data_IF_274040971382
#
_entry.id   IF_274040971382
#
_cell.length_a   1.000
_cell.length_b   1.000
_cell.length_c   1.000
_cell.angle_alpha   90.00
_cell.angle_beta   90.00
_cell.angle_gamma   90.00
#
_symmetry.space_group_name_H-M   'P 1'
#
loop_
_entity.id
_entity.type
_entity.pdbx_description
1 polymer ?
#
# COMPACT_ATOMS: atom_id res chain seq x y z
N UNK A 1 2.77 0.75 -9.02
CA UNK A 1 1.88 -0.05 -9.70
C UNK A 1 1.06 -0.99 -8.26
N UNK A 2 0.04 -0.01 -8.02
CA UNK A 2 -1.15 -1.02 -6.51
C UNK A 2 -1.61 -2.25 -7.27
N UNK A 3 -2.50 -1.99 -8.67
CA UNK A 3 -3.15 -3.55 -9.08
C UNK A 3 -3.31 -3.12 -10.39
N UNK A 4 -3.19 -4.56 -11.03
CA UNK A 4 -3.31 -4.75 -12.24
C UNK A 4 -4.92 -5.76 -12.24
N UNK A 5 -5.54 -5.65 -13.43
CA UNK A 5 -7.07 -5.89 -13.54
C UNK A 5 -7.44 -6.34 -14.90
N UNK A 6 -7.30 -7.72 -15.40
CA UNK A 6 -7.55 -8.11 -16.77
C UNK A 6 -8.71 -7.08 -17.45
N UNK A 7 -8.25 -6.87 -18.48
CA UNK A 7 -9.30 -5.82 -19.58
C UNK A 7 -9.75 -6.71 -20.74
N UNK A 8 -10.93 -7.47 -21.49
CA UNK A 8 -10.79 -8.39 -22.56
C UNK A 8 -9.52 -9.60 -22.44
N UNK A 9 -9.40 -9.69 -23.60
CA UNK A 9 -8.36 -11.21 -24.07
C UNK A 9 -6.62 -10.51 -23.88
N UNK A 10 -6.43 -8.93 -24.16
CA UNK A 10 -4.90 -8.62 -24.46
C UNK A 10 -4.75 -7.41 -23.62
N UNK A 11 -5.99 -6.54 -22.86
CA UNK A 11 -5.19 -5.59 -22.24
C UNK A 11 -5.46 -5.91 -20.83
N UNK A 12 -4.68 -4.40 -20.01
CA UNK A 12 -5.02 -4.41 -18.70
C UNK A 12 -5.20 -3.02 -17.87
N UNK A 13 -6.21 -3.16 -17.33
CA UNK A 13 -6.12 -2.00 -16.33
C UNK A 13 -5.19 -1.77 -15.10
N UNK A 14 -4.60 -1.22 -15.40
CA UNK A 14 -3.01 -0.32 -14.16
C UNK A 14 -3.86 0.81 -13.32
N UNK A 15 -3.88 0.38 -12.22
CA UNK A 15 -4.14 1.24 -10.74
C UNK A 15 -2.59 1.66 -10.38
N UNK A 16 -2.53 2.74 -10.05
CA UNK A 16 -1.45 3.33 -9.76
C UNK A 16 -1.47 4.67 -8.51
N UNK A 17 -0.28 4.69 -8.37
CA UNK A 17 -0.03 5.99 -7.15
C UNK A 17 0.77 6.59 -8.19
N UNK A 18 0.67 8.21 -8.24
CA UNK A 18 1.67 8.93 -8.61
C UNK A 18 2.37 9.34 -8.01
N UNK A 19 3.41 10.41 -8.24
CA UNK A 19 4.17 11.09 -7.52
C UNK A 19 3.41 12.42 -6.61
N UNK A 20 2.40 12.62 -7.26
CA UNK A 20 1.52 13.45 -6.09
C UNK A 20 1.11 12.90 -5.35
N UNK A 21 0.86 11.64 -5.21
CA UNK A 21 -0.18 10.83 -4.33
C UNK A 21 -1.21 10.35 -4.70
N UNK A 22 -1.95 10.98 -5.67
CA UNK A 22 -2.67 10.48 -6.57
C UNK A 22 -3.46 9.32 -6.99
N UNK A 23 -4.30 8.67 -7.08
CA UNK A 23 -4.59 7.20 -7.90
C UNK A 23 -4.61 7.77 -9.28
N UNK A 24 -4.37 6.93 -10.52
CA UNK A 24 -4.75 7.18 -12.09
C UNK A 24 -4.69 5.39 -12.26
N UNK A 25 -5.57 5.80 -13.07
CA UNK A 25 -5.78 4.44 -13.81
C UNK A 25 -5.69 4.35 -15.63
N UNK A 26 -5.28 3.48 -15.69
CA UNK A 26 -4.60 3.83 -17.67
C UNK A 26 -5.16 2.12 -17.42
N UNK A 27 -5.08 2.16 -18.94
CA UNK A 27 -5.14 0.73 -19.59
C UNK A 27 -4.17 0.90 -20.40
N UNK A 28 -3.24 -0.59 -20.81
CA UNK A 28 -2.31 -0.96 -21.14
C UNK A 28 -2.89 -1.95 -22.39
N UNK A 29 -2.61 -1.41 -23.51
CA UNK A 29 -3.29 -1.93 -24.37
C UNK A 29 -2.26 -3.23 -24.67
N UNK A 30 -3.06 -4.32 -25.31
CA UNK A 30 -1.91 -5.19 -25.53
C UNK A 30 -0.93 -5.98 -24.69
N UNK A 31 -1.29 -5.46 -23.35
CA UNK A 31 0.08 -5.58 -22.08
C UNK A 31 -0.04 -7.49 -21.63
N UNK A 32 -0.91 -8.30 -22.18
CA UNK A 32 -0.85 -9.32 -21.72
C UNK A 32 -0.48 -10.23 -23.27
N UNK A 33 0.17 -9.72 -24.06
CA UNK A 33 0.80 -10.44 -25.89
C UNK A 33 2.04 -10.58 -24.94
N UNK A 34 2.39 -12.03 -25.62
CA UNK A 34 3.88 -12.83 -25.40
C UNK A 34 4.61 -11.75 -25.80
N UNK A 35 4.39 -10.98 -26.96
CA UNK A 35 5.78 -10.17 -27.42
C UNK A 35 5.35 -8.72 -26.46
N UNK A 36 4.53 -8.49 -25.82
CA UNK A 36 4.51 -6.98 -25.16
C UNK A 36 5.51 -6.60 -24.33
N UNK A 37 6.00 -5.41 -24.80
CA UNK A 37 6.98 -4.49 -23.66
C UNK A 37 6.62 -4.11 -22.32
N UNK A 38 4.87 -3.84 -22.50
CA UNK A 38 4.79 -3.93 -21.15
C UNK A 38 4.59 -4.85 -19.57
N UNK A 39 4.62 -6.35 -20.41
CA UNK A 39 4.75 -7.42 -19.47
C UNK A 39 5.29 -7.36 -18.54
N UNK A 40 6.75 -7.39 -18.29
CA UNK A 40 7.63 -7.44 -17.26
C UNK A 40 7.45 -5.97 -16.39
N UNK A 41 7.42 -5.10 -16.83
CA UNK A 41 7.17 -3.30 -16.65
C UNK A 41 6.04 -2.83 -15.72
N UNK A 42 4.83 -3.77 -15.95
CA UNK A 42 3.83 -3.13 -15.51
C UNK A 42 3.26 -4.02 -14.58
N UNK A 43 3.88 -4.53 -13.44
CA UNK A 43 3.63 -5.69 -12.55
C UNK A 43 3.55 -4.62 -11.15
N UNK A 44 2.61 -5.27 -10.14
CA UNK A 44 2.89 -4.82 -9.10
C UNK A 44 3.50 -4.70 -8.15
N UNK A 45 3.99 -3.74 -7.58
CA UNK A 45 5.16 -2.82 -6.62
C UNK A 45 5.93 -2.40 -7.57
N UNK A 46 6.12 -2.54 -8.71
CA UNK A 46 6.95 -1.86 -9.70
C UNK A 46 6.39 -0.14 -9.72
N UNK A 47 8.03 0.35 -9.85
CA UNK A 47 8.19 2.01 -9.97
C UNK A 47 8.53 1.98 -11.50
N UNK A 48 7.45 2.64 -12.22
CA UNK A 48 7.59 2.94 -13.81
C UNK A 48 7.30 4.39 -13.99
N UNK A 49 8.45 5.16 -14.81
CA UNK A 49 8.25 6.27 -15.73
C UNK A 49 7.64 5.99 -16.65
N UNK A 50 5.81 6.59 -17.02
CA UNK A 50 5.02 6.29 -17.73
C UNK A 50 4.52 7.76 -18.50
N UNK A 51 4.69 7.18 -20.20
CA UNK A 51 4.38 7.97 -21.00
C UNK A 51 2.20 8.16 -21.08
N UNK A 52 1.29 8.51 -20.77
CA UNK A 52 -0.16 8.57 -21.14
C UNK A 52 -0.42 9.46 -21.95
N UNK A 53 -1.54 9.37 -22.46
CA UNK A 53 -2.66 9.64 -23.03
C UNK A 53 -3.67 9.77 -22.80
N UNK A 54 -4.84 10.98 -22.46
CA UNK A 54 -5.97 10.69 -22.07
C UNK A 54 -6.82 10.02 -22.91
N UNK A 55 -7.41 9.84 -21.97
CA UNK A 55 -8.71 8.78 -23.00
C UNK A 55 -10.07 9.39 -22.29
N UNK A 56 -10.95 8.65 -22.79
CA UNK A 56 -12.57 8.84 -22.24
C UNK A 56 -13.09 9.06 -21.21
N UNK A 57 -12.59 7.62 -20.89
CA UNK A 57 -13.32 7.52 -18.97
C UNK A 57 -11.76 7.02 -18.38
N UNK A 58 -10.21 5.88 -19.18
CA UNK A 58 -9.61 5.73 -18.26
C UNK A 58 -8.37 6.08 -19.61
N UNK A 59 -7.42 6.86 -18.90
CA UNK A 59 -5.69 6.84 -19.42
C UNK A 59 -5.33 6.09 -20.61
N UNK A 60 -4.55 6.05 -21.11
CA UNK A 60 -4.32 5.11 -21.98
C UNK A 60 -2.23 4.79 -21.77
N UNK A 61 -1.85 4.11 -21.63
CA UNK A 61 -0.29 3.62 -21.38
C UNK A 61 0.42 3.64 -22.75
N UNK A 62 1.16 4.56 -22.86
CA UNK A 62 1.78 4.99 -24.38
C UNK A 62 3.13 3.92 -24.31
N UNK A 63 3.81 4.83 -23.31
CA UNK A 63 5.20 3.95 -23.23
C UNK A 63 5.65 3.94 -21.66
N UNK A 64 5.76 2.80 -21.20
CA UNK A 64 6.66 1.97 -19.65
C UNK A 64 8.18 2.32 -19.66
N UNK A 65 8.75 2.74 -19.07
CA UNK A 65 9.97 2.78 -18.39
C UNK A 65 10.10 1.96 -17.16
N UNK A 66 10.51 0.89 -16.83
CA UNK A 66 10.60 0.46 -15.33
C UNK A 66 12.28 1.26 -15.36
N UNK A 67 11.82 1.82 -13.48
CA UNK A 67 12.87 2.38 -13.00
C UNK A 67 13.23 1.26 -11.46
N UNK A 68 11.73 1.09 -11.06
CA UNK A 68 12.06 0.08 -9.67
C UNK A 68 11.51 -2.01 -10.38
N UNK A 69 12.27 -2.79 -10.43
CA UNK A 69 11.05 -3.89 -10.56
C UNK A 69 10.34 -4.32 -9.34
N UNK A 70 11.05 -4.81 -8.34
CA UNK A 70 10.63 -5.03 -6.78
C UNK A 70 10.23 -6.28 -6.99
N UNK A 71 11.24 -7.11 -7.97
CA UNK A 71 10.78 -8.55 -8.01
C UNK A 71 10.79 -9.89 -7.77
N UNK A 72 12.04 -9.58 -6.16
CA UNK A 72 11.60 -9.78 -5.00
C UNK A 72 10.69 -9.72 -4.28
N UNK A 73 9.89 -9.00 -4.31
CA UNK A 73 8.74 -8.71 -3.29
C UNK A 73 7.63 -10.23 -3.92
N UNK A 74 8.15 -10.22 -5.13
CA UNK A 74 6.97 -11.27 -5.75
C UNK A 74 7.33 -12.73 -6.40
N UNK A 75 8.91 -13.01 -5.74
CA UNK A 75 9.80 -14.38 -5.34
C UNK A 75 9.28 -15.09 -4.50
N UNK A 76 9.44 -14.09 -3.27
CA UNK A 76 9.28 -14.69 -2.32
C UNK A 76 7.94 -14.26 -1.23
N UNK A 77 7.11 -15.55 -0.75
CA UNK A 77 6.19 -15.57 -0.33
C UNK A 77 5.90 -14.79 0.71
N UNK A 78 6.91 -14.56 1.70
CA UNK A 78 6.25 -13.91 3.20
C UNK A 78 6.31 -12.52 3.15
N UNK A 79 7.65 -11.98 1.74
CA UNK A 79 7.88 -10.32 1.42
C UNK A 79 6.45 -10.04 0.35
N UNK A 80 5.99 -11.08 -0.54
CA UNK A 80 4.80 -11.01 -0.83
C UNK A 80 3.75 -10.72 0.36
N UNK A 81 3.46 -11.61 0.99
CA UNK A 81 2.04 -11.15 2.11
C UNK A 81 2.78 -9.87 2.73
N UNK A 82 3.55 -9.76 3.33
CA UNK A 82 4.23 -8.28 4.23
C UNK A 82 3.59 -7.36 2.97
N UNK A 83 3.79 -7.45 1.61
CA UNK A 83 3.69 -5.87 0.53
C UNK A 83 2.28 -5.66 0.38
N UNK A 84 1.29 -6.90 0.49
CA UNK A 84 0.23 -6.68 -0.43
C UNK A 84 -0.85 -5.95 0.66
N UNK A 85 -0.78 -5.20 1.66
CA UNK A 85 -1.62 -4.89 2.58
C UNK A 85 -0.90 -3.17 2.41
N UNK A 86 0.21 -3.32 2.21
CA UNK A 86 0.72 -2.01 1.70
C UNK A 86 -0.02 -1.11 0.38
N UNK A 87 0.20 -1.89 -0.89
CA UNK A 87 -0.73 -1.39 -1.89
C UNK A 87 -2.26 -1.51 -1.62
N UNK A 88 -2.85 -2.58 -1.03
CA UNK A 88 -4.17 -2.33 -1.28
C UNK A 88 -4.82 -1.25 0.02
N UNK A 89 -4.23 -0.99 1.06
CA UNK A 89 -4.40 0.43 1.79
C UNK A 89 -4.49 1.61 0.91
N UNK A 90 -3.28 1.91 0.03
CA UNK A 90 -3.44 3.10 -1.06
C UNK A 90 -4.59 2.82 -2.62
N UNK A 91 -4.55 1.08 -2.53
CA UNK A 91 -5.99 1.44 -3.73
C UNK A 91 -7.27 1.67 -3.15
N UNK A 92 -7.31 1.50 -2.15
CA UNK A 92 -8.71 2.05 -1.43
C UNK A 92 -8.75 3.02 -1.07
N UNK A 93 -7.79 4.02 -0.55
CA UNK A 93 -7.94 5.08 0.21
C UNK A 93 -7.15 6.21 -0.87
N UNK A 94 -6.60 5.96 -1.69
CA UNK A 94 -6.12 7.52 -2.78
C UNK A 94 -7.29 7.22 -4.01
N UNK A 95 -7.33 8.72 -4.02
CA UNK A 95 -8.72 8.66 -5.37
C UNK A 95 -7.94 9.42 -6.75
N UNK A 96 -8.15 9.79 -7.82
CA UNK A 96 -8.04 10.50 -8.38
C UNK A 96 -8.44 11.85 -8.60
N UNK A 97 -7.12 12.79 -8.22
CA UNK A 97 -7.35 14.52 -7.82
C UNK A 97 -7.07 14.67 -6.48
N UNK A 98 -7.23 13.76 -5.79
CA UNK A 98 -6.68 13.99 -4.11
C UNK A 98 -5.21 13.85 -4.18
N UNK A 99 -4.47 14.59 -4.09
CA UNK A 99 -2.99 14.89 -3.92
C UNK A 99 -2.79 14.46 -2.71
N UNK A 100 -1.38 13.70 -2.26
CA UNK A 100 -0.79 13.50 -0.99
C UNK A 100 0.57 13.35 -1.20
N UNK A 101 1.40 14.10 -1.44
CA UNK A 101 2.98 13.73 -1.88
C UNK A 101 3.56 12.75 -1.16
N UNK A 102 3.14 13.24 0.40
CA UNK A 102 4.09 11.96 0.97
C UNK A 102 3.58 10.45 1.07
N UNK A 103 2.59 10.13 0.36
CA UNK A 103 2.69 8.92 0.27
C UNK A 103 3.52 8.26 -1.01
N UNK A 104 3.74 8.53 -2.06
CA UNK A 104 4.45 8.10 -3.15
C UNK A 104 6.26 7.54 -2.08
N UNK A 105 6.89 8.56 -1.93
CA UNK A 105 8.08 8.40 -1.34
C UNK A 105 8.12 7.71 -0.30
N UNK A 106 7.24 7.25 0.87
CA UNK A 106 7.04 6.56 1.84
C UNK A 106 6.93 5.38 1.24
N UNK A 107 5.65 4.67 0.63
CA UNK A 107 5.62 3.91 0.06
C UNK A 107 6.93 3.26 -0.93
N UNK A 108 7.92 3.99 -1.64
CA UNK A 108 9.03 3.63 -1.77
C UNK A 108 9.81 2.94 -1.21
N UNK A 109 10.34 3.72 0.14
CA UNK A 109 10.90 3.29 1.12
C UNK A 109 10.02 2.09 1.86
N UNK A 110 9.63 2.18 1.75
CA UNK A 110 8.80 1.21 2.73
C UNK A 110 9.35 -0.60 1.74
N UNK A 111 8.88 -0.05 0.75
CA UNK A 111 8.94 -1.48 -0.15
C UNK A 111 10.41 -1.51 0.06
N UNK A 112 11.36 -0.78 -0.73
CA UNK A 112 12.82 -0.96 -0.18
C UNK A 112 13.09 -1.93 1.09
N UNK A 113 12.53 -1.07 2.57
CA UNK A 113 12.60 -1.95 3.16
C UNK A 113 12.16 -3.07 3.99
N UNK A 114 11.36 -4.04 3.33
CA UNK A 114 11.26 -5.37 2.96
C UNK A 114 12.11 -6.31 2.51
N UNK A 115 13.15 -5.42 1.45
CA UNK A 115 14.24 -6.12 1.06
C UNK A 115 15.01 -6.59 2.02
N UNK A 116 15.58 -5.38 3.06
CA UNK A 116 16.20 -5.82 3.90
C UNK A 116 15.63 -6.62 5.32
N UNK A 117 14.16 -6.83 5.31
CA UNK A 117 13.51 -7.28 6.66
C UNK A 117 13.73 -8.76 6.71
N UNK A 118 14.31 -9.71 4.77
CA UNK A 118 14.42 -10.89 4.88
C UNK A 118 15.52 -11.51 5.16
N UNK A 119 16.51 -10.31 5.44
CA UNK A 119 18.25 -10.98 5.60
C UNK A 119 18.64 -11.47 7.31
N UNK A 120 19.19 -12.45 7.66
CA UNK A 120 19.33 -13.33 8.80
C UNK A 120 19.75 -12.25 10.14
N UNK A 121 19.76 -11.10 9.96
CA UNK A 121 20.10 -10.13 11.08
C UNK A 121 19.33 -8.81 10.62
N UNK A 122 18.05 -9.06 9.88
CA UNK A 122 17.11 -7.73 10.47
C UNK A 122 16.77 -7.34 11.16
N UNK A 123 16.54 -6.08 11.50
CA UNK A 123 16.22 -5.25 13.11
C UNK A 123 14.85 -5.91 13.13
N UNK A 124 14.02 -6.11 12.26
CA UNK A 124 12.32 -6.34 12.49
C UNK A 124 11.88 -7.63 11.23
N UNK A 125 10.95 -7.97 11.79
CA UNK A 125 10.38 -9.02 10.88
C UNK A 125 9.62 -8.16 9.50
N UNK A 126 9.04 -8.86 8.64
CA UNK A 126 8.34 -8.49 7.54
C UNK A 126 7.09 -7.87 8.01
N UNK A 127 6.52 -8.42 8.84
CA UNK A 127 4.98 -7.50 8.96
C UNK A 127 5.19 -6.73 9.97
N UNK A 128 6.59 -6.50 10.74
CA UNK A 128 6.70 -4.96 11.34
C UNK A 128 6.70 -4.14 10.91
N UNK A 129 7.76 -3.98 9.79
CA UNK A 129 7.81 -3.14 8.61
C UNK A 129 6.36 -2.47 7.99
N UNK A 130 5.60 -3.67 7.65
CA UNK A 130 3.88 -3.75 7.23
C UNK A 130 2.84 -2.83 8.72
N UNK A 131 2.93 -3.37 9.55
CA UNK A 131 2.47 -2.56 10.67
C UNK A 131 2.74 -0.81 10.86
N UNK A 132 4.31 -0.84 10.85
CA UNK A 132 4.43 0.38 11.09
C UNK A 132 4.28 1.52 9.45
N UNK A 133 4.32 0.84 8.27
CA UNK A 133 3.50 1.18 7.42
C UNK A 133 1.94 1.79 7.27
N UNK A 134 1.40 0.54 7.43
CA UNK A 134 -0.29 0.85 7.69
C UNK A 134 -0.38 2.04 8.32
N UNK A 135 0.28 1.92 10.11
CA UNK A 135 0.09 3.16 10.65
C UNK A 135 0.34 4.40 10.48
N UNK A 136 1.63 4.61 9.46
CA UNK A 136 1.82 5.77 8.83
C UNK A 136 1.24 6.32 8.37
N UNK A 137 0.56 5.45 7.30
CA UNK A 137 -0.48 5.84 5.81
C UNK A 137 -1.47 5.92 6.59
N UNK A 138 -1.91 5.55 7.69
CA UNK A 138 -3.29 6.17 8.64
C UNK A 138 -3.25 7.37 8.95
N UNK A 139 -2.23 7.63 9.60
CA UNK A 139 -2.00 8.72 9.78
C UNK A 139 -1.54 9.75 9.10
N UNK A 140 -1.04 9.58 8.63
CA UNK A 140 -1.16 10.63 6.85
C UNK A 140 -2.77 10.97 6.52
N UNK A 141 -3.14 9.56 5.97
CA UNK A 141 -5.08 10.04 5.94
C UNK A 141 -5.37 10.74 6.71
N UNK A 142 -5.12 11.08 7.72
CA UNK A 142 -6.21 11.89 8.94
C UNK A 142 -6.58 10.67 10.02
N UNK A 143 -6.11 9.57 9.80
CA UNK A 143 -6.52 8.63 10.76
C UNK A 143 -5.71 8.37 11.99
N UNK A 144 -5.16 9.24 12.47
CA UNK A 144 -3.79 8.67 13.39
C UNK A 144 -4.62 8.44 14.70
N UNK A 145 -4.51 6.64 14.89
CA UNK A 145 -4.66 6.08 15.98
C UNK A 145 -4.12 6.50 17.55
N UNK A 146 -5.09 6.76 18.26
CA UNK A 146 -4.35 6.85 19.71
C UNK A 146 -4.31 5.24 20.87
N UNK A 147 -2.96 5.47 20.76
CA UNK A 147 -3.01 4.50 21.79
C UNK A 147 -2.17 4.71 23.52
N UNK A 148 -2.42 6.08 23.95
CA UNK A 148 -2.32 6.75 25.17
C UNK A 148 -3.12 6.96 25.88
N UNK A 149 -4.53 7.39 25.41
CA UNK A 149 -5.50 7.61 25.74
C UNK A 149 -6.97 7.15 25.14
N UNK A 150 -8.01 6.67 25.99
CA UNK A 150 -9.16 6.40 25.43
C UNK A 150 -10.25 7.45 25.03
N UNK A 151 -10.77 7.10 23.85
CA UNK A 151 -11.61 7.91 23.04
C UNK A 151 -12.96 8.55 23.78
N UNK A 152 -13.45 7.47 24.31
CA UNK A 152 -14.76 7.68 25.13
C UNK A 152 -14.69 8.51 26.26
N UNK A 153 -13.94 8.37 27.05
CA UNK A 153 -13.48 9.05 28.62
C UNK A 153 -11.88 10.13 28.53
N UNK A 154 -11.22 10.08 27.70
CA UNK A 154 -9.99 10.76 27.94
C UNK A 154 -8.57 10.20 29.03
N UNK A 155 -8.98 9.13 29.54
CA UNK A 155 -8.50 8.48 30.38
C UNK A 155 -7.05 7.88 29.80
N UNK A 156 -5.88 7.65 30.36
CA UNK A 156 -5.08 7.44 30.18
C UNK A 156 -5.21 5.65 30.03
N UNK A 157 -4.34 4.70 28.62
CA UNK A 157 -4.59 3.63 28.78
C UNK A 157 -2.82 3.16 29.24
N UNK A 158 -2.94 2.51 29.99
CA UNK A 158 -1.30 1.67 30.81
C UNK A 158 -1.53 0.74 29.65
N UNK A 159 -0.41 0.30 29.18
CA UNK A 159 0.11 -1.32 28.99
C UNK A 159 0.00 -2.49 29.37
N UNK A 160 -0.11 -2.01 30.52
CA UNK A 160 -0.59 -3.36 31.78
C UNK A 160 -2.27 -3.56 31.92
N UNK A 161 -2.79 -2.81 31.02
CA UNK A 161 -4.54 -3.01 31.33
C UNK A 161 -4.89 -2.62 30.03
N UNK A 162 -4.11 -3.21 29.16
CA UNK A 162 -4.90 -3.57 27.46
C UNK A 162 -6.02 -4.52 27.69
N UNK A 163 -7.20 -4.60 27.90
CA UNK A 163 -7.71 -6.00 27.77
C UNK A 163 -7.66 -6.71 26.69
N UNK A 164 -7.17 -7.64 27.04
CA UNK A 164 -7.29 -8.52 25.67
C UNK A 164 -7.92 -8.42 24.57
N UNK A 165 -9.38 -8.17 24.59
CA UNK A 165 -10.41 -7.84 23.58
C UNK A 165 -10.58 -6.83 23.26
N UNK A 166 -9.81 -5.65 23.94
CA UNK A 166 -10.31 -4.19 23.22
C UNK A 166 -9.54 -4.19 21.82
N UNK A 167 -10.08 -3.43 21.12
CA UNK A 167 -9.39 -2.90 19.66
C UNK A 167 -9.37 -1.63 20.19
N UNK A 168 -7.77 -1.48 20.16
CA UNK A 168 -7.69 -0.15 20.34
C UNK A 168 -7.66 1.46 20.75
N UNK A 169 -9.05 1.53 21.36
CA UNK A 169 -9.59 2.95 21.55
C UNK A 169 -10.35 2.94 22.53
N UNK A 170 -11.22 1.84 23.12
CA UNK A 170 -11.85 2.44 24.79
C UNK A 170 -11.15 1.47 25.72
N UNK A 171 -11.99 2.25 27.15
CA UNK A 171 -11.39 1.75 28.25
C UNK A 171 -12.24 0.34 28.29
N UNK A 172 -11.93 -0.35 29.00
CA UNK A 172 -13.04 -1.28 29.47
C UNK A 172 -14.42 -0.72 29.97
N UNK A 173 -15.65 -1.12 29.47
CA UNK A 173 -16.77 -1.32 29.53
C UNK A 173 -16.70 -1.07 30.95
N UNK A 174 -17.81 -0.63 32.06
CA UNK A 174 -18.31 -0.43 33.04
C UNK A 174 -18.84 -1.81 33.44
N UNK A 175 -19.58 -2.77 32.23
CA UNK A 175 -19.35 -4.24 32.16
C UNK A 175 -18.32 -5.36 32.29
N UNK A 176 -17.19 -4.78 31.65
CA UNK A 176 -16.13 -5.70 32.14
C UNK A 176 -15.33 -4.97 33.47
N UNK A 177 -15.76 -3.84 34.20
CA UNK A 177 -15.04 -3.81 35.85
C UNK A 177 -15.35 -4.34 36.72
N UNK A 178 -16.83 -5.22 36.69
CA UNK A 178 -17.22 -6.13 37.64
C UNK A 178 -17.47 -7.49 37.78
N UNK A 179 -16.22 -7.57 37.00
CA UNK A 179 -15.28 -9.38 37.07
C UNK A 179 -14.06 -9.02 36.94
#
# INVERSE_FOLDING_TARGET
MLRRTKLGESDVICTLLSCDGSQIRAVAKGARKPSSSFASRLEVYSVCDLLLCQGKTLDIVKEARLLEGNEHLRRDYALMEAASPMVEILDKTTQVGLEDERLFPMTCVALKALKAANLENAVASPECYTAGYLLKTLSVLGFRPRFDTCVECGNSISPERLPSRCLLYTSPSPRDRQK
#
